data_IF_512404698659
#
_entry.id   IF_512404698659
#
_cell.length_a   1.000
_cell.length_b   1.000
_cell.length_c   1.000
_cell.angle_alpha   90.00
_cell.angle_beta   90.00
_cell.angle_gamma   90.00
#
_symmetry.space_group_name_H-M   'P 1'
#
loop_
_entity.id
_entity.type
_entity.pdbx_description
1 polymer ?
#
# COMPACT_ATOMS: atom_id res chain seq x y z
N UNK A 1 26.80 -5.38 3.17
CA UNK A 1 25.83 -5.41 4.13
C UNK A 1 25.09 -4.75 4.04
N UNK A 2 24.07 -4.11 4.40
CA UNK A 2 22.94 -2.74 4.38
C UNK A 2 23.96 -2.14 5.62
N UNK A 3 23.65 -0.95 5.31
CA UNK A 3 23.45 0.11 6.55
C UNK A 3 22.35 0.60 7.25
N UNK A 4 22.57 1.14 8.40
CA UNK A 4 21.79 1.60 9.26
C UNK A 4 22.10 2.57 9.64
N UNK A 5 21.33 3.79 10.24
CA UNK A 5 21.77 4.88 10.35
C UNK A 5 20.08 5.33 11.45
N UNK A 6 20.71 6.30 12.62
CA UNK A 6 19.18 7.37 13.43
C UNK A 6 19.44 8.56 13.15
N UNK A 7 18.97 9.35 12.90
CA UNK A 7 18.61 10.65 12.82
C UNK A 7 17.63 11.31 13.46
N UNK A 8 17.95 11.89 14.66
CA UNK A 8 16.86 12.44 15.50
C UNK A 8 15.71 12.03 15.80
N UNK A 9 14.60 11.44 15.09
CA UNK A 9 13.43 10.61 14.94
C UNK A 9 13.26 9.49 13.77
N UNK A 10 14.04 9.85 13.14
CA UNK A 10 13.75 8.40 11.44
C UNK A 10 15.25 7.59 11.31
N UNK A 11 14.79 6.52 11.43
CA UNK A 11 15.89 4.87 11.55
C UNK A 11 15.66 5.15 9.75
N UNK A 12 16.90 4.95 9.50
CA UNK A 12 17.37 4.33 7.88
C UNK A 12 17.94 3.42 7.98
N UNK A 13 17.35 2.67 6.49
CA UNK A 13 17.83 1.16 6.17
C UNK A 13 18.44 1.52 4.57
N UNK A 14 19.61 1.03 4.67
CA UNK A 14 20.46 1.25 3.20
C UNK A 14 19.78 0.28 2.43
N UNK A 15 19.75 0.05 1.05
CA UNK A 15 19.90 -1.26 0.54
C UNK A 15 18.51 -2.20 1.44
N UNK A 16 17.14 -1.30 2.14
CA UNK A 16 16.75 -2.43 2.73
C UNK A 16 16.00 -3.63 1.77
N UNK A 17 15.85 -3.88 0.45
CA UNK A 17 15.01 -5.13 -0.26
C UNK A 17 16.53 -5.90 0.78
N UNK A 18 17.28 -6.03 0.29
CA UNK A 18 18.94 -6.92 0.44
C UNK A 18 19.63 -6.89 2.08
N UNK A 19 18.88 -6.03 3.03
CA UNK A 19 18.93 -6.25 4.66
C UNK A 19 18.12 -6.94 5.08
N UNK A 20 18.80 -7.57 6.37
CA UNK A 20 18.34 -8.52 7.02
C UNK A 20 16.85 -8.14 7.39
N UNK A 21 15.98 -9.16 7.47
CA UNK A 21 14.56 -9.79 7.30
C UNK A 21 14.30 -8.37 8.03
N UNK A 22 13.38 -7.65 8.37
CA UNK A 22 12.17 -6.81 9.33
C UNK A 22 11.28 -6.56 8.75
N UNK A 23 9.92 -6.94 10.47
CA UNK A 23 9.05 -5.93 10.13
C UNK A 23 8.55 -5.33 11.10
N UNK A 24 7.35 -4.60 10.90
CA UNK A 24 6.57 -3.44 12.14
C UNK A 24 5.16 -3.09 11.80
N UNK A 25 4.93 -2.49 12.83
CA UNK A 25 3.37 -1.92 12.04
C UNK A 25 3.85 -0.52 12.36
N UNK A 26 2.69 0.47 11.10
CA UNK A 26 2.80 1.64 11.04
C UNK A 26 2.05 2.11 12.71
N UNK A 27 2.52 3.27 13.46
CA UNK A 27 2.28 3.72 14.66
C UNK A 27 0.27 3.87 14.00
N UNK A 28 -0.14 3.27 15.26
CA UNK A 28 -1.93 3.07 15.20
C UNK A 28 -2.37 4.88 15.94
N UNK A 29 -1.73 5.88 15.28
CA UNK A 29 -1.89 7.02 16.07
C UNK A 29 -2.35 7.72 14.53
N UNK A 30 -4.12 8.66 15.13
CA UNK A 30 -4.30 9.20 14.05
C UNK A 30 -4.87 10.31 14.45
N UNK A 31 -4.33 11.00 15.11
CA UNK A 31 -4.32 12.36 15.17
C UNK A 31 -5.66 12.02 17.20
N UNK A 32 -6.04 13.28 17.88
CA UNK A 32 -6.79 13.34 18.95
C UNK A 32 -8.21 12.71 18.52
N UNK A 33 -8.70 12.76 17.48
CA UNK A 33 -10.40 12.35 16.94
C UNK A 33 -10.35 11.51 15.91
N UNK A 34 -8.68 11.21 15.37
CA UNK A 34 -9.11 10.22 14.30
C UNK A 34 -9.31 9.10 14.48
N UNK A 35 -9.60 7.64 13.47
CA UNK A 35 -10.11 6.54 13.58
C UNK A 35 -8.51 5.83 13.77
N UNK A 36 -7.95 5.06 14.43
CA UNK A 36 -6.69 4.18 13.88
C UNK A 36 -6.58 2.86 13.26
N UNK A 37 -5.78 2.68 12.30
CA UNK A 37 -5.80 1.31 11.67
C UNK A 37 -4.40 0.61 11.62
N UNK A 38 -4.54 -0.27 12.15
CA UNK A 38 -3.37 -1.21 11.91
C UNK A 38 -3.13 -1.37 10.45
N UNK A 39 -1.80 -1.10 9.97
CA UNK A 39 -1.11 -1.59 8.88
C UNK A 39 0.38 -2.25 9.21
N UNK A 40 0.44 -3.19 8.42
CA UNK A 40 1.50 -3.99 8.61
C UNK A 40 2.33 -4.39 7.84
N UNK A 41 3.86 -4.04 7.56
CA UNK A 41 4.63 -3.86 7.06
C UNK A 41 6.09 -4.20 7.17
N UNK A 42 6.73 -4.70 5.61
CA UNK A 42 7.69 -5.45 5.63
C UNK A 42 9.33 -4.83 5.16
N UNK A 43 10.14 -4.64 5.34
CA UNK A 43 11.75 -4.35 4.49
C UNK A 43 12.27 -4.95 2.89
N UNK A 44 10.57 -5.31 2.38
CA UNK A 44 10.76 -5.96 1.06
C UNK A 44 9.63 -5.47 0.18
N UNK A 45 9.90 -5.25 -1.32
CA UNK A 45 9.36 -4.63 -2.11
C UNK A 45 8.37 -2.87 -1.41
N UNK A 46 7.27 -2.88 -1.96
CA UNK A 46 6.83 -1.39 -1.25
C UNK A 46 6.94 -1.47 -0.05
N UNK A 47 7.02 -2.20 0.56
CA UNK A 47 6.24 -2.55 2.44
C UNK A 47 5.08 -2.83 2.75
N UNK A 48 4.44 -2.44 2.53
CA UNK A 48 3.23 -2.66 3.12
C UNK A 48 2.36 -3.71 2.93
N UNK A 49 1.72 -4.52 3.43
CA UNK A 49 1.56 -6.20 3.14
C UNK A 49 0.01 -6.48 3.43
N UNK A 50 -0.65 -5.77 4.66
CA UNK A 50 -1.70 -6.13 5.24
C UNK A 50 -2.06 -4.82 5.95
N UNK A 51 -3.73 -4.41 6.12
CA UNK A 51 -3.72 -3.34 6.63
C UNK A 51 -5.39 -3.58 6.99
N UNK A 52 -5.63 -2.90 7.93
CA UNK A 52 -7.29 -3.00 8.75
C UNK A 52 -7.38 -1.92 9.76
N UNK A 53 -8.58 -2.32 10.19
CA UNK A 53 -9.44 -1.47 11.35
C UNK A 53 -9.72 -2.51 12.35
N UNK A 54 -9.44 -2.29 13.38
CA UNK A 54 -9.91 -2.97 15.01
C UNK A 54 -9.42 -4.38 14.96
N UNK A 55 -9.72 -5.47 14.11
CA UNK A 55 -9.15 -6.46 14.57
C UNK A 55 -8.61 -7.53 12.75
N UNK A 56 -8.41 -8.38 12.89
CA UNK A 56 -8.11 -8.94 12.04
C UNK A 56 -9.87 -9.53 10.49
N UNK A 57 -10.84 -9.91 10.66
CA UNK A 57 -12.02 -9.87 10.55
C UNK A 57 -12.43 -8.79 10.03
N UNK A 58 -12.10 -7.34 10.18
CA UNK A 58 -12.12 -6.13 9.28
C UNK A 58 -10.70 -5.90 8.37
N UNK A 59 -10.24 -6.72 7.71
CA UNK A 59 -8.90 -6.44 7.27
C UNK A 59 -9.27 -5.75 5.45
N UNK A 60 -8.70 -4.80 5.42
CA UNK A 60 -8.76 -4.58 3.89
C UNK A 60 -7.72 -4.65 2.56
N UNK A 61 -6.52 -5.33 3.79
CA UNK A 61 -5.07 -6.47 3.25
C UNK A 61 -5.33 -7.70 3.85
N UNK A 62 -5.35 -8.75 3.58
CA UNK A 62 -5.63 -9.88 3.93
C UNK A 62 -4.31 -10.40 4.99
N UNK A 63 -4.67 -10.32 6.29
CA UNK A 63 -3.97 -10.36 7.22
C UNK A 63 -2.75 -11.57 7.39
N UNK A 64 -1.69 -11.59 7.14
CA UNK A 64 -0.21 -12.77 6.76
C UNK A 64 0.56 -12.28 7.90
N UNK A 65 1.05 -13.71 8.61
CA UNK A 65 2.35 -13.67 9.37
C UNK A 65 3.72 -13.21 8.91
N UNK A 66 4.54 -12.72 9.48
CA UNK A 66 6.13 -12.07 9.28
C UNK A 66 6.43 -13.12 7.74
N UNK A 67 6.38 -14.38 8.30
CA UNK A 67 6.90 -15.49 7.54
C UNK A 67 6.37 -15.53 6.19
N UNK A 68 5.63 -15.02 5.78
CA UNK A 68 4.81 -15.46 4.60
C UNK A 68 4.43 -14.04 4.44
N UNK A 69 4.71 -12.59 4.77
CA UNK A 69 4.49 -11.40 4.53
C UNK A 69 5.86 -11.03 3.69
N UNK A 70 7.26 -11.55 4.13
CA UNK A 70 8.32 -11.12 3.31
C UNK A 70 8.53 -11.41 1.94
N UNK A 71 7.94 -12.79 1.15
CA UNK A 71 7.48 -13.16 -0.14
C UNK A 71 6.30 -12.66 -0.55
N UNK A 72 4.64 -12.60 0.23
CA UNK A 72 3.67 -12.13 -0.13
C UNK A 72 4.38 -10.73 -0.52
N UNK A 73 4.56 -9.71 -0.27
CA UNK A 73 4.50 -8.31 -0.37
C UNK A 73 4.81 -8.09 -2.03
N UNK A 74 5.55 -8.69 -2.72
CA UNK A 74 5.81 -8.47 -3.95
C UNK A 74 4.56 -8.81 -5.09
N UNK A 75 3.40 -9.20 -4.43
CA UNK A 75 2.44 -9.82 -5.57
C UNK A 75 0.66 -9.29 -4.74
N UNK A 76 1.23 -9.07 -3.40
CA UNK A 76 -0.34 -8.99 -2.50
C UNK A 76 -0.08 -7.66 -2.38
N UNK A 77 1.26 -6.84 -2.01
CA UNK A 77 1.13 -5.07 -1.61
C UNK A 77 0.86 -4.51 -2.66
N UNK A 78 1.41 -2.84 -2.68
CA UNK A 78 1.61 -2.01 -3.61
C UNK A 78 2.55 -2.23 -4.56
N UNK A 79 2.08 -1.99 -6.10
CA UNK A 79 2.72 -2.01 -6.73
C UNK A 79 2.93 -0.67 -8.00
N UNK A 80 4.08 -0.20 -8.09
CA UNK A 80 3.86 0.78 -9.81
C UNK A 80 4.44 0.39 -10.65
N UNK A 81 3.92 0.23 -11.83
CA UNK A 81 4.63 -0.02 -13.22
C UNK A 81 4.81 1.66 -13.85
N UNK A 82 6.08 1.98 -14.27
CA UNK A 82 6.15 3.13 -14.92
C UNK A 82 6.42 2.31 -16.47
N UNK A 83 6.39 3.03 -17.79
CA UNK A 83 6.76 3.18 -18.67
C UNK A 83 7.36 4.52 -19.03
N UNK A 84 8.82 4.66 -19.47
CA UNK A 84 9.57 6.25 -19.63
C UNK A 84 10.04 5.39 -20.76
N UNK A 85 9.76 6.82 -21.93
CA UNK A 85 10.23 6.40 -23.05
C UNK A 85 9.95 5.30 -23.89
N UNK A 86 8.67 4.45 -23.59
CA UNK A 86 8.65 3.52 -24.58
C UNK A 86 9.00 2.00 -23.59
N UNK A 87 9.82 2.54 -22.51
CA UNK A 87 11.02 1.26 -21.77
C UNK A 87 10.19 0.96 -20.46
N UNK A 88 9.40 -0.48 -20.20
CA UNK A 88 8.96 -0.56 -18.61
C UNK A 88 10.02 -0.71 -17.75
N UNK A 89 9.29 -0.49 -16.42
CA UNK A 89 10.04 -0.57 -15.52
C UNK A 89 9.33 -0.56 -14.08
N UNK A 90 9.65 -1.64 -13.02
CA UNK A 90 8.98 -1.70 -11.95
C UNK A 90 10.22 -1.55 -10.73
N UNK A 91 9.48 0.08 -9.98
CA UNK A 91 10.47 0.31 -8.93
C UNK A 91 10.19 -0.41 -8.36
N UNK A 92 11.31 -0.49 -6.54
CA UNK A 92 11.61 -1.14 -5.70
C UNK A 92 11.04 -2.38 -5.83
N UNK A 93 11.51 -3.04 -6.36
CA UNK A 93 11.99 -4.94 -7.00
C UNK A 93 13.36 -5.19 -6.45
N UNK A 94 13.46 -6.26 -5.76
CA UNK A 94 14.87 -6.82 -5.75
C UNK A 94 16.10 -6.11 -6.48
N UNK A 95 17.04 -5.45 -6.69
CA UNK A 95 17.71 -4.71 -7.53
C UNK A 95 19.10 -6.01 -8.08
N UNK A 96 19.01 -6.76 -8.83
CA UNK A 96 20.34 -7.56 -9.54
C UNK A 96 21.16 -7.03 -9.37
N UNK A 97 21.75 -5.71 -9.43
CA UNK A 97 22.79 -4.98 -9.52
C UNK A 97 22.89 -3.84 -8.79
N UNK A 98 23.71 -3.40 -8.65
CA UNK A 98 24.14 -1.91 -7.93
C UNK A 98 23.72 -0.57 -8.95
N UNK A 99 22.80 -1.19 -9.65
CA UNK A 99 22.52 -0.10 -10.40
C UNK A 99 21.49 1.41 -10.14
N UNK A 100 20.42 0.88 -8.31
CA UNK A 100 19.46 1.66 -7.97
C UNK A 100 19.82 1.27 -6.81
N UNK A 101 19.37 2.92 -6.09
CA UNK A 101 19.51 3.03 -4.66
C UNK A 101 18.26 2.88 -3.96
N UNK A 102 18.09 1.64 -2.74
CA UNK A 102 17.16 2.14 -2.35
C UNK A 102 16.91 2.47 -1.04
N UNK A 103 16.27 3.18 -0.11
CA UNK A 103 16.54 3.80 1.20
C UNK A 103 14.63 3.37 2.03
N UNK A 104 14.58 2.91 3.25
CA UNK A 104 13.47 2.78 3.95
C UNK A 104 13.86 3.95 4.45
N UNK A 105 12.69 4.78 5.30
CA UNK A 105 12.97 5.64 6.40
C UNK A 105 11.52 5.06 7.09
N UNK A 106 11.97 5.15 8.39
CA UNK A 106 10.92 4.84 9.68
C UNK A 106 11.04 5.37 10.36
N UNK A 107 9.95 6.26 10.68
CA UNK A 107 9.92 7.39 11.73
C UNK A 107 8.11 7.09 12.37
N UNK A 108 8.21 7.79 13.55
CA UNK A 108 7.00 7.74 14.72
C UNK A 108 5.32 7.75 14.00
N UNK A 109 5.70 8.74 12.81
CA UNK A 109 4.04 8.89 12.14
C UNK A 109 4.27 8.47 10.99
N UNK A 110 5.23 7.83 9.53
CA UNK A 110 5.17 7.35 8.58
C UNK A 110 6.11 6.50 8.25
N UNK A 111 5.80 5.62 7.43
CA UNK A 111 7.02 4.77 6.93
C UNK A 111 7.00 5.65 5.19
N UNK A 112 8.30 5.93 4.45
CA UNK A 112 8.89 6.08 3.30
C UNK A 112 10.12 5.04 2.55
N UNK A 113 9.36 4.81 1.63
CA UNK A 113 10.93 3.98 0.79
C UNK A 113 11.29 5.09 -0.46
N UNK A 114 12.25 4.69 -1.04
CA UNK A 114 12.92 5.94 -2.12
C UNK A 114 14.17 4.94 -2.95
N UNK A 115 13.76 5.13 -3.86
CA UNK A 115 14.49 4.55 -4.86
C UNK A 115 14.64 5.89 -6.54
N UNK A 116 16.38 5.61 -5.85
CA UNK A 116 16.95 6.51 -7.16
C UNK A 116 17.77 5.55 -8.20
N UNK A 117 17.16 5.83 -9.28
CA UNK A 117 17.50 4.96 -10.63
C UNK A 117 18.38 6.11 -11.25
N UNK A 118 19.56 6.08 -11.33
CA UNK A 118 20.57 7.65 -12.27
C UNK A 118 20.36 6.39 -13.35
N UNK A 119 20.32 5.61 -13.91
CA UNK A 119 20.40 4.88 -15.54
C UNK A 119 19.39 5.50 -16.27
N UNK A 120 18.17 5.14 -15.24
CA UNK A 120 16.63 5.59 -16.31
C UNK A 120 16.28 7.02 -15.94
N UNK A 121 17.08 7.94 -14.54
CA UNK A 121 17.12 9.42 -14.56
C UNK A 121 15.77 9.80 -13.61
N UNK A 122 15.41 8.97 -12.95
CA UNK A 122 14.57 9.12 -12.03
C UNK A 122 14.77 8.68 -10.38
N UNK A 123 13.90 9.36 -9.81
CA UNK A 123 13.96 9.47 -8.00
C UNK A 123 12.55 9.54 -7.96
N UNK A 124 12.02 8.33 -7.14
CA UNK A 124 10.75 7.86 -6.69
C UNK A 124 10.53 7.41 -5.30
N UNK A 125 9.48 7.99 -4.78
CA UNK A 125 9.02 7.86 -3.53
C UNK A 125 7.78 7.72 -3.11
N UNK A 126 7.94 6.82 -2.10
CA UNK A 126 6.58 6.49 -1.60
C UNK A 126 6.21 6.43 -0.23
N UNK A 127 5.58 7.70 0.21
CA UNK A 127 5.38 7.58 1.67
C UNK A 127 4.16 7.46 2.22
N UNK A 128 3.67 6.29 3.47
CA UNK A 128 2.83 6.11 4.00
C UNK A 128 2.55 6.65 5.45
N UNK A 129 1.26 6.97 5.93
CA UNK A 129 0.62 7.39 7.00
C UNK A 129 -0.61 7.42 7.35
N UNK A 130 -1.23 7.55 8.49
CA UNK A 130 -2.73 7.55 8.54
C UNK A 130 -3.19 8.72 8.39
N UNK A 131 -4.32 8.46 8.35
CA UNK A 131 -4.74 9.83 7.72
C UNK A 131 -5.10 10.68 9.22
N UNK A 132 -5.46 12.05 9.48
CA UNK A 132 -4.95 12.45 11.37
C UNK A 132 -6.33 12.84 11.39
N UNK A 133 -7.76 12.96 12.37
CA UNK A 133 -8.17 13.71 12.77
C UNK A 133 -9.57 13.28 11.89
N UNK A 134 -9.36 12.29 11.06
CA UNK A 134 -10.70 11.90 10.26
C UNK A 134 -11.51 10.85 10.59
N UNK A 135 -12.64 11.52 10.19
CA UNK A 135 -14.20 10.89 10.54
C UNK A 135 -14.19 8.74 10.43
N UNK A 136 -13.15 8.44 9.39
CA UNK A 136 -12.85 7.34 8.92
C UNK A 136 -11.08 6.90 8.58
N UNK A 137 -11.09 5.62 9.10
CA UNK A 137 -9.85 4.90 9.05
C UNK A 137 -9.05 5.20 7.17
N UNK A 138 -8.10 5.49 7.82
CA UNK A 138 -7.54 5.80 6.21
C UNK A 138 -5.49 5.54 6.09
N UNK A 139 -5.34 4.86 5.14
CA UNK A 139 -4.15 4.43 5.03
C UNK A 139 -3.80 5.57 3.50
N UNK A 140 -2.97 6.69 4.02
CA UNK A 140 -2.63 7.93 2.64
C UNK A 140 -1.50 7.04 2.22
N UNK A 141 -1.42 6.98 0.98
CA UNK A 141 -0.63 6.35 0.17
C UNK A 141 -0.07 7.80 -1.01
N UNK A 142 1.43 8.39 -0.91
CA UNK A 142 1.79 9.77 -1.71
C UNK A 142 3.05 8.43 -2.87
N UNK A 143 3.16 8.58 -3.91
CA UNK A 143 3.80 8.83 -4.80
C UNK A 143 4.29 9.43 -5.36
N UNK A 144 5.67 10.16 -5.51
CA UNK A 144 6.35 10.91 -5.98
C UNK A 144 6.91 10.37 -7.00
N UNK A 145 7.13 10.86 -8.69
CA UNK A 145 8.03 10.68 -9.43
C UNK A 145 8.81 12.32 -9.51
N UNK A 146 10.20 11.97 -9.44
CA UNK A 146 11.04 13.14 -9.67
C UNK A 146 11.91 12.89 -11.13
N UNK A 147 11.91 13.20 -12.55
CA UNK A 147 12.87 13.75 -13.28
C UNK A 147 13.97 14.44 -12.86
N UNK A 148 15.16 13.50 -12.90
CA UNK A 148 16.38 14.17 -12.47
C UNK A 148 17.70 14.05 -13.44
N UNK A 149 16.90 14.22 -14.43
CA UNK A 149 17.73 14.69 -15.77
C UNK A 149 17.19 16.23 -16.34
N UNK A 150 17.98 16.74 -17.41
CA UNK A 150 17.69 17.72 -17.85
C UNK A 150 16.99 17.90 -18.82
N UNK A 151 15.85 16.55 -19.65
CA UNK A 151 15.72 16.66 -20.89
C UNK A 151 13.87 16.14 -20.40
N UNK A 152 12.95 16.54 -20.82
CA UNK A 152 11.34 16.41 -20.48
C UNK A 152 11.56 14.45 -20.77
N UNK A 153 10.49 14.16 -20.98
CA UNK A 153 11.07 12.61 -20.67
C UNK A 153 9.12 12.04 -20.89
N UNK A 154 8.59 11.04 -21.43
CA UNK A 154 7.27 11.01 -21.75
C UNK A 154 6.91 9.68 -20.23
N UNK A 155 6.33 9.70 -19.51
CA UNK A 155 5.76 8.67 -18.32
C UNK A 155 4.12 8.39 -18.27
N UNK A 156 3.90 7.04 -18.28
CA UNK A 156 2.67 6.54 -18.37
C UNK A 156 2.67 5.88 -16.94
N UNK A 157 2.10 5.68 -16.18
CA UNK A 157 2.57 5.43 -14.60
C UNK A 157 0.76 4.56 -14.63
N UNK A 158 1.14 3.06 -13.44
CA UNK A 158 0.00 2.42 -13.31
C UNK A 158 0.45 2.27 -11.62
N UNK A 159 -0.59 2.37 -10.76
CA UNK A 159 0.02 2.48 -9.33
C UNK A 159 -1.13 1.85 -8.38
N UNK A 160 -1.16 1.36 -7.67
CA UNK A 160 -1.87 0.78 -6.55
C UNK A 160 -2.09 -0.71 -6.14
N UNK A 161 -2.69 -1.28 -5.59
CA UNK A 161 -3.20 -2.53 -4.95
C UNK A 161 -3.45 -3.22 -5.56
N UNK A 162 -3.03 -4.35 -5.54
CA UNK A 162 -3.50 -5.93 -6.48
C UNK A 162 -5.02 -6.13 -6.94
N UNK A 163 -5.40 -5.88 -5.40
CA UNK A 163 -6.53 -6.42 -5.15
C UNK A 163 -7.06 -5.83 -3.27
N UNK A 164 -7.91 -5.50 -3.35
CA UNK A 164 -8.84 -5.02 -2.18
C UNK A 164 -9.90 -5.93 -1.64
N UNK A 165 -9.86 -6.12 -0.26
CA UNK A 165 -10.85 -7.36 0.37
C UNK A 165 -12.11 -5.83 0.53
N UNK A 166 -13.30 -6.88 0.08
CA UNK A 166 -14.65 -6.43 0.64
C UNK A 166 -14.75 -6.71 1.76
N UNK A 167 -15.78 -5.51 2.77
CA UNK A 167 -15.89 -5.32 3.60
C UNK A 167 -16.56 -6.74 4.03
N UNK A 168 -16.51 -7.41 5.10
CA UNK A 168 -17.53 -8.41 5.87
C UNK A 168 -16.79 -9.55 5.64
N UNK A 169 -15.68 -9.86 4.51
CA UNK A 169 -14.47 -10.65 4.58
C UNK A 169 -13.94 -11.51 6.07
N UNK A 170 -14.65 -11.92 6.77
CA UNK A 170 -13.80 -12.74 7.89
C UNK A 170 -12.56 -13.57 7.79
N UNK A 171 -11.99 -12.89 9.17
CA UNK A 171 -10.73 -14.26 8.51
C UNK A 171 -10.51 -15.23 8.50
N UNK A 172 -11.25 -15.97 9.48
CA UNK A 172 -11.96 -17.58 8.67
C UNK A 172 -12.08 -17.78 7.60
N UNK A 173 -12.74 -17.21 7.20
CA UNK A 173 -13.13 -17.54 5.90
C UNK A 173 -12.36 -17.20 4.57
N UNK A 174 -11.63 -16.32 5.02
CA UNK A 174 -10.52 -16.01 4.13
C UNK A 174 -9.45 -16.84 4.10
N UNK A 175 -8.81 -17.43 5.17
CA UNK A 175 -7.96 -18.81 5.79
C UNK A 175 -8.49 -19.65 5.07
N UNK A 176 -10.01 -20.39 5.26
CA UNK A 176 -9.96 -21.66 4.61
C UNK A 176 -11.32 -22.06 3.87
N UNK A 177 -11.93 -20.71 3.74
CA UNK A 177 -12.78 -20.15 2.49
C UNK A 177 -12.89 -19.62 1.25
N UNK A 178 -11.83 -19.23 1.03
CA UNK A 178 -11.61 -18.48 0.43
C UNK A 178 -12.12 -18.01 -1.06
N UNK A 179 -11.95 -19.28 -1.50
CA UNK A 179 -12.65 -19.73 -3.25
C UNK A 179 -14.46 -19.54 -3.01
N UNK A 180 -15.27 -19.88 -1.77
CA UNK A 180 -16.39 -19.83 -1.55
C UNK A 180 -16.84 -18.73 -1.41
N UNK A 181 -15.86 -17.73 -0.69
CA UNK A 181 -16.16 -16.09 -0.18
C UNK A 181 -16.32 -15.45 -1.35
N UNK A 182 -15.27 -15.68 -2.36
CA UNK A 182 -15.38 -14.49 -3.77
C UNK A 182 -16.70 -14.95 -4.78
N UNK A 183 -17.36 -15.96 -4.13
CA UNK A 183 -18.88 -15.54 -5.18
C UNK A 183 -19.28 -14.58 -4.41
N UNK A 184 -19.46 -14.29 -3.44
CA UNK A 184 -20.22 -13.07 -2.98
C UNK A 184 -19.49 -11.78 -2.57
N UNK A 185 -18.36 -11.44 -3.01
CA UNK A 185 -17.90 -10.63 -3.52
C UNK A 185 -17.81 -9.38 -4.20
N UNK A 186 -18.22 -8.37 -4.22
CA UNK A 186 -18.75 -7.30 -5.17
C UNK A 186 -17.78 -6.31 -4.91
N UNK A 187 -17.56 -5.35 -5.87
CA UNK A 187 -17.07 -4.38 -5.87
C UNK A 187 -17.85 -3.60 -6.79
N UNK A 188 -17.71 -2.63 -6.68
CA UNK A 188 -18.27 -0.76 -7.87
C UNK A 188 -17.94 -0.06 -7.65
N UNK A 189 -17.68 1.15 -8.99
CA UNK A 189 -17.22 2.90 -8.89
C UNK A 189 -18.81 3.41 -8.75
N UNK A 190 -18.30 4.51 -7.89
CA UNK A 190 -19.80 5.26 -7.72
C UNK A 190 -18.80 6.46 -8.48
N UNK A 191 -18.58 7.43 -9.09
CA UNK A 191 -17.63 8.65 -9.48
C UNK A 191 -16.18 8.20 -9.28
N UNK A 192 -15.46 8.87 -8.81
CA UNK A 192 -14.11 8.42 -8.55
C UNK A 192 -13.32 7.15 -7.34
N UNK A 193 -14.77 7.15 -7.06
CA UNK A 193 -14.70 6.00 -5.41
C UNK A 193 -14.71 4.52 -5.83
N UNK A 194 -13.89 3.76 -5.43
CA UNK A 194 -14.06 2.06 -5.67
C UNK A 194 -14.28 1.73 -4.48
N UNK A 195 -15.95 1.26 -4.26
CA UNK A 195 -15.83 0.34 -3.11
C UNK A 195 -16.03 -1.01 -3.39
N UNK A 196 -16.02 -1.89 -1.86
CA UNK A 196 -15.88 -3.36 -1.99
C UNK A 196 -16.26 -3.77 -0.32
N UNK A 197 -17.40 -4.62 -0.59
CA UNK A 197 -18.00 -5.33 -0.08
C UNK A 197 -18.75 -6.81 -0.34
N UNK A 198 -19.06 -7.49 0.90
CA UNK A 198 -19.67 -8.65 0.60
C UNK A 198 -21.43 -8.14 0.11
N UNK A 199 -22.21 -8.73 -0.26
CA UNK A 199 -23.46 -8.88 -1.01
C UNK A 199 -24.02 -8.96 0.36
N UNK A 200 -23.91 -10.23 1.11
CA UNK A 200 -24.71 -10.65 2.29
C UNK A 200 -23.70 -11.64 2.77
N UNK A 201 -24.19 -11.72 4.44
CA UNK A 201 -23.17 -12.43 5.32
C UNK A 201 -22.88 -14.29 4.61
N UNK A 202 -21.83 -14.52 4.47
CA UNK A 202 -21.38 -15.75 3.97
C UNK A 202 -21.48 -16.83 5.16
N UNK A 203 -22.13 -16.42 6.68
CA UNK A 203 -22.67 -17.41 7.38
C UNK A 203 -23.68 -18.50 7.41
N UNK A 204 -23.67 -19.51 7.53
CA UNK A 204 -24.32 -20.88 7.20
C UNK A 204 -25.61 -20.58 8.63
N UNK A 205 -26.34 -20.12 8.07
CA UNK A 205 -27.89 -19.57 8.86
C UNK A 205 -28.74 -19.61 7.81
N UNK A 206 -30.11 -20.04 8.57
CA UNK A 206 -31.36 -19.26 7.48
C UNK A 206 -31.71 -18.51 7.02
N UNK A 207 -31.17 -16.82 7.97
CA UNK A 207 -31.62 -15.69 7.14
C UNK A 207 -30.57 -14.94 6.34
N UNK A 208 -31.08 -14.36 5.27
CA UNK A 208 -30.30 -13.57 4.83
C UNK A 208 -29.80 -12.41 5.42
N UNK A 209 -28.68 -12.14 5.71
CA UNK A 209 -28.34 -11.09 6.60
C UNK A 209 -27.51 -9.96 5.61
N UNK A 210 -27.50 -8.62 5.30
CA UNK A 210 -27.29 -7.67 4.10
C UNK A 210 -25.50 -7.16 4.81
N UNK A 211 -24.53 -6.98 4.43
CA UNK A 211 -23.72 -5.92 4.82
C UNK A 211 -23.80 -4.92 5.03
N UNK A 212 -23.77 -4.26 6.04
CA UNK A 212 -23.68 -2.43 5.94
C UNK A 212 -22.39 -1.77 5.74
N UNK A 213 -21.54 -2.44 6.41
CA UNK A 213 -20.33 -1.37 5.84
C UNK A 213 -19.37 -1.68 4.34
N UNK A 214 -18.41 -0.81 4.20
CA UNK A 214 -17.89 -0.98 2.94
C UNK A 214 -16.43 -0.30 2.62
N UNK A 215 -15.62 -1.03 2.27
CA UNK A 215 -14.10 -0.86 2.10
C UNK A 215 -14.31 0.71 1.17
N UNK A 216 -13.43 0.96 0.95
CA UNK A 216 -13.17 2.42 -0.26
C UNK A 216 -11.90 2.74 -0.89
N UNK A 217 -11.72 3.35 -2.06
CA UNK A 217 -10.58 3.13 -2.41
C UNK A 217 -10.89 4.87 -3.34
N UNK A 218 -9.85 5.59 -3.10
CA UNK A 218 -9.66 6.48 -4.17
C UNK A 218 -8.38 6.96 -4.55
N UNK A 219 -7.97 7.75 -5.37
CA UNK A 219 -6.73 8.74 -5.87
C UNK A 219 -7.10 9.60 -6.59
N UNK A 220 -6.36 10.57 -6.52
CA UNK A 220 -5.78 11.94 -6.97
C UNK A 220 -4.10 12.56 -7.44
N UNK A 221 -4.37 12.60 -8.52
CA UNK A 221 -3.01 13.78 -9.03
C UNK A 221 -3.17 14.93 -8.66
N UNK A 222 -1.76 15.51 -8.25
CA UNK A 222 -1.79 16.95 -8.01
C UNK A 222 -0.08 17.14 -8.70
N UNK A 223 -0.20 18.29 -9.42
CA UNK A 223 1.24 19.25 -10.10
C UNK A 223 1.18 20.14 -8.90
N UNK A 224 2.46 20.49 -9.41
CA UNK A 224 3.04 21.61 -8.68
C UNK A 224 2.39 22.92 -8.69
N UNK A 225 1.28 22.94 -9.68
CA UNK A 225 0.22 24.43 -9.65
C UNK A 225 -0.73 24.28 -8.81
N UNK A 226 -0.90 23.26 -7.27
CA UNK A 226 -1.63 22.76 -6.60
C UNK A 226 -3.49 22.43 -7.36
N UNK A 227 -3.30 21.95 -9.16
CA UNK A 227 -4.96 21.41 -9.28
C UNK A 227 -4.64 19.99 -8.50
N UNK A 228 -5.83 19.48 -8.02
CA UNK A 228 -5.80 18.49 -7.94
C UNK A 228 -7.11 17.45 -8.94
N UNK A 229 -6.56 17.00 -9.82
CA UNK A 229 -7.45 16.43 -10.56
C UNK A 229 -7.84 14.35 -9.57
N UNK A 230 -9.03 14.28 -9.47
CA UNK A 230 -9.17 13.10 -9.33
C UNK A 230 -8.97 11.76 -10.37
N UNK A 231 -8.64 10.72 -10.27
CA UNK A 231 -8.32 9.63 -11.16
C UNK A 231 -9.12 8.48 -11.21
N UNK A 232 -9.77 8.23 -11.96
CA UNK A 232 -10.80 7.28 -11.61
C UNK A 232 -10.08 5.62 -11.65
N UNK A 233 -10.33 5.14 -10.45
CA UNK A 233 -9.67 3.81 -10.20
C UNK A 233 -9.42 2.64 -11.38
#
# INVERSE_FOLDING_TARGET
MAKYSLNKEEFFIEDYNKAKSFCSFLPGISGKFGLPLWCFYVNRAQGVVSLGIKDKDHSLLEFLPANKSLFSVFYRGFRTFLKIDSKFYEPFRIPQKNQVRQVMKVSSSFLEIEEENKKRGLDIRVRYFTLPSSEFASLVRIVELKNITTRPRDLEIIDGLPGILPYGCKNLFLKDLARTLEAWMQSYLNKDLAFFKLKVSPQDIAQTIYIQGVNFYFSCFFSKKNEIKFLRP
#
